data_IF_804624493933
#
_entry.id   IF_804624493933
#
_cell.length_a   1.000
_cell.length_b   1.000
_cell.length_c   1.000
_cell.angle_alpha   90.00
_cell.angle_beta   90.00
_cell.angle_gamma   90.00
#
_symmetry.space_group_name_H-M   'P 1'
#
loop_
_entity.id
_entity.type
_entity.pdbx_description
1 polymer ?
#
# COMPACT_ATOMS: atom_id res chain seq x y z
N UNK A 1 -6.51 -13.85 1.62
CA UNK A 1 -7.12 -12.67 1.92
C UNK A 1 -5.46 -11.56 1.37
N UNK A 2 -5.84 -11.33 -0.56
CA UNK A 2 -4.87 -10.43 -0.95
C UNK A 2 -4.14 -9.71 -0.23
N UNK A 3 -2.65 -9.75 -0.34
CA UNK A 3 -1.96 -8.19 0.60
C UNK A 3 -2.56 -7.19 0.10
N UNK A 4 -2.73 -6.54 -0.69
CA UNK A 4 -3.11 -5.84 -1.58
C UNK A 4 -4.44 -5.34 -0.72
N UNK A 5 -5.77 -5.75 -0.69
CA UNK A 5 -6.39 -5.73 0.00
C UNK A 5 -6.91 -5.68 1.40
N UNK A 6 -5.71 -5.92 2.10
CA UNK A 6 -5.60 -5.72 3.42
C UNK A 6 -4.99 -4.62 3.81
N UNK A 7 -4.21 -4.44 2.64
CA UNK A 7 -3.68 -2.63 2.70
C UNK A 7 -4.58 -1.58 2.69
N UNK A 8 -5.90 -2.53 1.90
CA UNK A 8 -6.64 -1.24 1.32
C UNK A 8 -7.52 -1.01 2.97
N UNK A 9 -7.80 -1.92 3.44
CA UNK A 9 -8.69 -2.26 4.86
C UNK A 9 -8.13 -1.84 5.71
N UNK A 10 -6.77 -1.63 5.47
CA UNK A 10 -6.11 -0.72 6.66
C UNK A 10 -6.15 0.71 6.64
N UNK A 11 -6.09 1.79 5.50
CA UNK A 11 -6.34 2.70 5.18
C UNK A 11 -7.86 3.13 5.27
N UNK A 12 -8.74 2.33 5.10
CA UNK A 12 -9.80 2.67 5.69
C UNK A 12 -10.34 3.00 7.29
N UNK A 13 -9.64 1.71 7.77
CA UNK A 13 -9.56 1.80 9.24
C UNK A 13 -8.61 3.07 9.79
N UNK A 14 -7.28 3.64 9.01
CA UNK A 14 -6.85 4.51 9.87
C UNK A 14 -6.87 5.67 8.79
N UNK A 15 -7.76 6.42 8.57
CA UNK A 15 -8.06 7.53 7.29
C UNK A 15 -6.80 8.68 7.05
N UNK A 16 -6.29 9.11 8.27
CA UNK A 16 -5.34 9.74 8.21
C UNK A 16 -3.65 8.62 7.99
N UNK A 17 -3.99 7.58 7.52
CA UNK A 17 -2.69 7.01 7.03
C UNK A 17 -2.65 6.52 5.21
N UNK A 18 -1.30 7.10 4.99
CA UNK A 18 -1.29 6.88 3.70
C UNK A 18 -0.36 5.95 3.31
N UNK A 19 -0.45 4.67 2.64
CA UNK A 19 1.21 3.58 2.56
C UNK A 19 1.70 4.05 0.92
N UNK A 20 2.74 3.29 0.87
CA UNK A 20 3.29 3.85 -0.08
C UNK A 20 4.36 2.09 -0.12
N UNK A 21 3.58 1.37 -1.17
CA UNK A 21 4.26 0.08 -1.43
C UNK A 21 5.31 0.18 -2.76
N UNK A 22 6.05 -0.61 -2.33
CA UNK A 22 6.97 -0.74 -3.26
C UNK A 22 6.63 -2.52 -3.77
N UNK A 23 6.72 -2.58 -4.31
CA UNK A 23 6.46 -3.99 -5.10
C UNK A 23 6.90 -4.56 -6.24
N UNK A 24 7.48 -5.79 -6.50
CA UNK A 24 7.64 -7.13 -7.68
C UNK A 24 6.62 -7.23 -8.06
N UNK A 25 6.21 -6.56 -9.55
CA UNK A 25 5.15 -7.52 -10.13
C UNK A 25 4.99 -7.80 -11.36
N UNK A 26 5.38 -9.30 -11.85
CA UNK A 26 5.95 -9.77 -13.09
C UNK A 26 7.12 -9.38 -13.50
N UNK A 27 8.16 -9.17 -12.54
CA UNK A 27 9.73 -8.99 -12.79
C UNK A 27 9.86 -7.47 -12.71
N UNK A 28 8.77 -6.67 -12.67
CA UNK A 28 9.14 -5.16 -12.23
C UNK A 28 8.96 -4.49 -11.36
N UNK A 29 9.37 -3.99 -10.80
CA UNK A 29 8.92 -3.00 -9.55
C UNK A 29 8.51 -1.81 -9.80
N UNK A 30 7.27 -1.83 -8.81
CA UNK A 30 6.08 -0.58 -9.27
C UNK A 30 6.22 -0.01 -8.10
N UNK A 31 5.59 1.00 -7.93
CA UNK A 31 5.50 1.66 -6.17
C UNK A 31 3.55 2.24 -6.40
N UNK A 32 2.99 1.75 -5.47
CA UNK A 32 1.43 1.95 -5.18
C UNK A 32 1.73 2.61 -4.14
N UNK A 33 0.38 3.67 -4.28
CA UNK A 33 0.22 4.02 -2.92
C UNK A 33 -0.97 3.88 -2.81
N UNK A 34 -1.83 3.69 -1.40
CA UNK A 34 -2.91 3.09 -1.09
C UNK A 34 -3.09 4.62 -0.22
N UNK A 35 -4.51 5.17 -0.46
CA UNK A 35 -5.03 5.81 0.49
C UNK A 35 -6.91 5.88 0.93
N UNK A 36 -7.32 5.66 1.90
CA UNK A 36 -8.43 5.95 2.32
C UNK A 36 -9.60 4.59 1.09
N UNK A 37 -9.04 3.16 1.42
CA UNK A 37 -9.51 1.76 0.40
C UNK A 37 -9.08 2.08 -1.10
N UNK A 38 -8.42 2.67 -1.20
CA UNK A 38 -8.15 3.35 -2.80
C UNK A 38 -6.62 3.02 -3.09
N UNK A 39 -5.97 1.97 -4.02
CA UNK A 39 -4.51 1.97 -4.55
C UNK A 39 -4.17 2.20 -6.09
N UNK A 40 -3.40 2.72 -6.02
CA UNK A 40 -2.95 3.65 -7.74
C UNK A 40 -1.48 3.13 -7.42
N UNK A 41 -0.86 2.49 -8.62
CA UNK A 41 0.35 2.60 -8.91
C UNK A 41 1.02 3.84 -9.62
N UNK A 42 1.85 4.73 -9.37
CA UNK A 42 2.81 5.32 -10.27
C UNK A 42 3.77 4.71 -11.45
N UNK A 43 4.21 4.24 -11.66
CA UNK A 43 4.53 3.15 -12.67
C UNK A 43 4.03 3.30 -13.54
N UNK A 44 2.90 2.06 -13.35
CA UNK A 44 1.89 1.88 -14.47
C UNK A 44 0.74 2.14 -14.92
N UNK A 45 0.24 2.16 -15.82
CA UNK A 45 -1.22 2.79 -15.97
C UNK A 45 -1.72 2.14 -14.92
N UNK A 46 -2.63 2.37 -14.06
CA UNK A 46 -3.93 1.78 -13.34
C UNK A 46 -4.96 1.28 -14.27
N UNK A 47 -4.96 -0.05 -14.57
CA UNK A 47 -6.47 -0.05 -14.78
C UNK A 47 -7.32 0.39 -15.03
N UNK A 48 -8.18 0.05 -16.13
CA UNK A 48 -9.43 1.23 -16.01
C UNK A 48 -10.53 0.27 -15.49
N UNK A 49 -10.40 -0.91 -15.41
CA UNK A 49 -11.14 -2.11 -14.46
C UNK A 49 -11.18 -1.93 -13.21
N UNK A 50 -11.99 -1.39 -12.52
CA UNK A 50 -12.04 -1.27 -10.70
C UNK A 50 -11.75 -2.76 -9.91
N UNK A 51 -12.09 -3.80 -10.80
CA UNK A 51 -12.44 -5.40 -10.34
C UNK A 51 -10.75 -5.77 -10.28
N UNK A 52 -10.06 -5.21 -11.08
CA UNK A 52 -8.22 -5.30 -11.36
C UNK A 52 -7.78 -4.99 -10.06
N UNK A 53 -6.98 -5.93 -9.20
CA UNK A 53 -6.39 -5.50 -8.31
C UNK A 53 -4.93 -4.76 -8.24
N UNK A 54 -4.74 -3.22 -8.08
CA UNK A 54 -3.01 -2.98 -8.27
C UNK A 54 -1.90 -3.71 -7.51
N UNK A 55 -2.35 -4.42 -6.93
CA UNK A 55 -1.18 -5.40 -5.92
C UNK A 55 -1.82 -6.82 -6.18
N UNK A 56 -1.54 -7.37 -6.80
CA UNK A 56 -2.10 -8.83 -7.21
C UNK A 56 -1.38 -10.01 -6.20
N UNK A 57 -2.05 -10.93 -5.53
CA UNK A 57 -1.77 -12.29 -4.89
C UNK A 57 -0.73 -12.15 -4.60
N UNK A 58 0.42 -12.18 -6.66
CA UNK A 58 1.66 -12.84 -6.79
C UNK A 58 2.62 -11.98 -6.62
N UNK A 59 2.38 -10.40 -5.98
CA UNK A 59 3.21 -9.22 -5.72
C UNK A 59 4.28 -9.30 -4.90
N UNK A 60 5.89 -9.33 -4.91
CA UNK A 60 6.23 -9.58 -4.07
C UNK A 60 6.27 -8.01 -3.27
N UNK A 61 6.03 -7.50 -2.38
CA UNK A 61 6.13 -6.58 -1.34
C UNK A 61 7.55 -6.44 -1.05
N UNK A 62 8.66 -5.70 -1.62
CA UNK A 62 9.82 -5.06 -1.20
C UNK A 62 9.44 -4.63 0.21
N UNK A 63 8.81 -3.43 0.00
CA UNK A 63 9.03 -2.67 1.16
C UNK A 63 7.51 -2.13 1.56
N UNK A 64 6.89 -1.42 2.44
CA UNK A 64 6.12 -0.57 3.11
C UNK A 64 6.30 0.69 3.70
N UNK A 65 6.14 2.04 3.33
CA UNK A 65 6.34 2.68 4.50
C UNK A 65 4.65 3.75 4.74
N UNK A 66 4.49 3.86 5.99
CA UNK A 66 3.66 4.28 6.71
C UNK A 66 3.35 5.86 6.82
N UNK A 67 2.60 7.28 5.60
CA UNK A 67 2.84 8.40 5.78
C UNK A 67 1.48 8.93 6.15
N UNK A 68 1.63 9.96 7.23
CA UNK A 68 0.48 10.44 7.64
C UNK A 68 -0.61 11.54 6.63
N UNK A 69 -1.21 11.59 6.62
CA UNK A 69 -2.48 12.49 5.87
C UNK A 69 -2.89 14.20 6.12
N UNK A 70 -2.71 14.89 5.33
CA UNK A 70 -2.83 14.67 4.22
C UNK A 70 -1.68 14.37 3.51
N UNK A 71 -1.36 13.70 2.54
CA UNK A 71 -0.11 13.38 1.79
C UNK A 71 0.40 14.54 0.97
N UNK A 72 1.48 15.12 1.46
CA UNK A 72 2.23 16.08 0.94
C UNK A 72 3.30 15.52 -0.38
N UNK A 73 3.12 15.52 -1.55
CA UNK A 73 4.41 14.90 -1.96
C UNK A 73 5.38 15.28 -2.50
N UNK A 74 5.61 16.55 -2.15
CA UNK A 74 6.72 17.46 -1.77
C UNK A 74 7.40 17.85 -0.56
N UNK A 75 6.64 16.96 0.43
CA UNK A 75 6.96 17.37 1.85
C UNK A 75 6.69 15.75 2.67
N UNK A 76 6.82 14.49 1.67
CA UNK A 76 5.94 13.45 2.78
C UNK A 76 6.47 13.20 4.29
N UNK A 77 5.63 12.97 4.80
CA UNK A 77 5.95 13.01 6.79
C UNK A 77 5.17 11.11 6.87
N UNK A 78 6.64 10.89 7.05
CA UNK A 78 7.16 9.20 7.38
C UNK A 78 6.62 8.80 8.86
N UNK A 79 5.64 8.13 9.26
CA UNK A 79 4.98 7.77 10.21
C UNK A 79 5.98 6.34 10.64
N UNK A 80 6.37 5.58 9.61
CA UNK A 80 7.10 4.36 9.60
C UNK A 80 7.77 4.39 8.02
N UNK A 81 9.34 3.20 8.11
CA UNK A 81 9.30 3.55 6.96
C UNK A 81 10.53 2.42 6.62
N UNK A 82 10.15 1.39 5.40
CA UNK A 82 11.08 0.31 5.40
C UNK A 82 10.59 -0.76 5.99
N UNK A 83 8.96 -0.51 6.29
CA UNK A 83 8.61 -1.91 6.83
C UNK A 83 8.52 -3.60 5.74
N UNK A 84 9.18 -4.23 6.11
CA UNK A 84 8.81 -5.75 5.61
C UNK A 84 7.34 -5.82 5.65
N UNK A 85 7.02 -7.19 5.15
CA UNK A 85 5.65 -7.32 5.00
C UNK A 85 5.24 -7.94 6.47
N UNK A 86 6.30 -8.51 6.97
CA UNK A 86 5.78 -9.39 8.37
C UNK A 86 5.51 -8.34 9.68
N UNK A 87 6.82 -7.22 9.58
CA UNK A 87 6.35 -5.95 10.22
C UNK A 87 5.02 -5.41 10.08
N UNK A 88 4.85 -5.40 9.11
CA UNK A 88 3.18 -4.61 8.56
C UNK A 88 2.17 -5.77 8.70
N UNK A 89 2.24 -7.00 8.93
CA UNK A 89 1.33 -8.05 9.57
C UNK A 89 0.75 -7.57 10.94
N UNK A 90 1.90 -7.26 11.47
CA UNK A 90 1.72 -6.49 13.23
C UNK A 90 0.68 -5.82 13.24
N UNK A 91 0.90 -4.63 12.19
CA UNK A 91 0.36 -3.68 12.38
C UNK A 91 -1.26 -3.59 11.81
N UNK A 92 -1.77 -4.76 10.95
CA UNK A 92 -2.83 -5.37 10.37
C UNK A 92 -3.70 -5.89 11.71
N UNK A 93 -2.85 -6.84 12.44
CA UNK A 93 -3.34 -7.41 13.37
C UNK A 93 -3.82 -6.77 14.56
N UNK A 94 -3.46 -5.79 14.87
CA UNK A 94 -3.47 -4.52 15.41
C UNK A 94 -4.56 -4.04 15.18
N UNK A 95 -4.54 -3.79 14.10
CA UNK A 95 -6.36 -2.82 13.51
C UNK A 95 -7.24 -4.16 13.14
N UNK A 96 -6.72 -5.47 13.50
CA UNK A 96 -7.99 -6.53 12.95
C UNK A 96 -8.50 -6.89 12.28
N UNK A 97 -7.30 -6.93 11.25
CA UNK A 97 -6.96 -7.55 9.93
C UNK A 97 -6.43 -8.62 9.41
#
# INVERSE_FOLDING_TARGET
MAPGFRLEQYTLKHPQAVLRVLAKVHGEVDEILIFRGFSSSLVRPTAFDPDVPVLPDEAQIDTIDILAGPYNPDQPHYLHQGLSWEEMQGFLEAAGL
#
